data_IF_875569927981
#
_entry.id   IF_875569927981
#
_cell.length_a   1.000
_cell.length_b   1.000
_cell.length_c   1.000
_cell.angle_alpha   90.00
_cell.angle_beta   90.00
_cell.angle_gamma   90.00
#
_symmetry.space_group_name_H-M   'P 1'
#
loop_
_entity.id
_entity.type
_entity.pdbx_description
1 polymer ?
#
# COMPACT_ATOMS: atom_id res chain seq x y z
N UNK A 1 19.30 -1.05 2.77
CA UNK A 1 18.29 -1.59 1.55
C UNK A 1 18.31 0.52 1.21
N UNK A 2 18.60 0.81 -0.23
CA UNK A 2 18.06 2.49 0.17
C UNK A 2 16.82 2.50 -0.72
N UNK A 3 15.73 3.86 -0.16
CA UNK A 3 14.97 3.98 -1.11
C UNK A 3 14.79 4.42 -2.52
N UNK A 4 16.32 4.34 -2.83
CA UNK A 4 16.31 4.37 -4.78
C UNK A 4 16.13 3.19 -5.19
N UNK A 5 16.65 2.00 -4.39
CA UNK A 5 16.33 0.67 -4.64
C UNK A 5 15.35 0.17 -5.31
N UNK A 6 14.23 0.64 -4.41
CA UNK A 6 12.35 0.54 -4.73
C UNK A 6 11.73 1.44 -5.98
N UNK A 7 12.73 2.13 -6.77
CA UNK A 7 12.00 2.37 -7.60
C UNK A 7 11.90 2.06 -8.83
N UNK A 8 10.84 1.75 -9.61
CA UNK A 8 10.14 1.32 -10.24
C UNK A 8 10.29 -0.58 -10.32
N UNK A 9 10.43 -0.89 -8.79
CA UNK A 9 9.96 -1.70 -7.97
C UNK A 9 8.22 -2.34 -8.29
N UNK A 10 8.30 -3.64 -8.19
CA UNK A 10 6.43 -4.04 -7.88
C UNK A 10 7.03 -4.54 -6.25
N UNK A 11 6.21 -4.03 -5.50
CA UNK A 11 5.90 -4.05 -4.11
C UNK A 11 4.97 -5.23 -3.67
N UNK A 12 5.02 -6.16 -3.57
CA UNK A 12 3.50 -6.85 -2.60
C UNK A 12 3.62 -6.41 -1.25
N UNK A 13 2.29 -6.40 -0.50
CA UNK A 13 1.98 -5.86 0.48
C UNK A 13 1.13 -7.16 1.24
N UNK A 14 1.11 -8.04 1.85
CA UNK A 14 0.28 -9.31 2.50
C UNK A 14 -0.24 -8.92 3.83
N UNK A 15 -1.91 -8.42 3.76
CA UNK A 15 -2.41 -8.17 4.97
C UNK A 15 -1.91 -6.44 5.14
N UNK A 16 -3.35 -6.00 5.46
CA UNK A 16 -3.02 -4.34 5.77
C UNK A 16 -3.58 -4.23 7.32
N UNK A 17 -2.86 -5.01 8.17
CA UNK A 17 -2.86 -4.83 9.31
C UNK A 17 -1.65 -3.14 10.01
N UNK A 18 -1.96 -3.07 11.03
CA UNK A 18 -1.30 -1.61 11.68
C UNK A 18 0.35 -0.88 11.13
N UNK A 19 1.00 -2.41 10.99
CA UNK A 19 2.35 -1.77 10.62
C UNK A 19 2.01 -1.54 9.10
N UNK A 20 1.28 -2.50 8.28
CA UNK A 20 1.64 -2.82 6.59
C UNK A 20 1.01 -1.65 6.31
N UNK A 21 -0.09 -0.67 7.47
CA UNK A 21 -0.71 0.46 6.82
C UNK A 21 0.07 1.77 7.25
N UNK A 22 1.71 1.65 8.63
CA UNK A 22 2.24 2.39 8.57
C UNK A 22 3.33 2.63 7.12
N UNK A 23 3.38 1.20 7.00
CA UNK A 23 4.84 1.49 6.07
C UNK A 23 4.33 1.59 4.47
N UNK A 24 3.30 1.39 4.09
CA UNK A 24 2.06 1.80 3.09
C UNK A 24 2.23 3.31 3.03
N UNK A 25 1.82 4.12 4.21
CA UNK A 25 2.02 5.88 4.31
C UNK A 25 3.27 5.82 3.90
N UNK A 26 4.34 5.58 4.62
CA UNK A 26 5.78 5.66 4.61
C UNK A 26 5.85 5.79 3.46
N UNK A 27 5.97 4.70 2.57
CA UNK A 27 6.48 4.65 0.76
C UNK A 27 5.69 5.39 -0.08
N UNK A 28 4.47 5.95 0.41
CA UNK A 28 3.42 6.70 -0.56
C UNK A 28 4.02 8.45 -0.01
N UNK A 29 3.94 8.86 1.32
CA UNK A 29 5.13 9.88 1.34
C UNK A 29 6.37 10.25 1.00
N UNK A 30 7.04 9.16 0.87
CA UNK A 30 8.18 9.21 -0.33
C UNK A 30 8.25 9.08 -1.66
N UNK A 31 6.62 9.24 -2.02
CA UNK A 31 6.58 9.35 -3.18
C UNK A 31 7.38 8.57 -4.07
N UNK A 32 7.68 7.70 -3.91
CA UNK A 32 8.57 6.60 -4.75
C UNK A 32 7.65 5.94 -5.81
N UNK A 33 8.18 6.10 -7.37
CA UNK A 33 7.69 5.63 -8.26
C UNK A 33 7.56 4.49 -8.11
N UNK A 34 6.65 3.18 -7.55
CA UNK A 34 7.06 1.80 -7.28
C UNK A 34 5.11 1.18 -7.79
N UNK A 35 4.86 0.11 -8.04
CA UNK A 35 4.14 -0.56 -8.53
C UNK A 35 3.55 -0.88 -7.32
N UNK A 36 3.04 -0.78 -6.17
CA UNK A 36 2.56 -1.52 -5.22
C UNK A 36 1.20 -2.50 -5.42
N UNK A 37 1.05 -3.60 -4.96
CA UNK A 37 -0.20 -4.28 -4.79
C UNK A 37 -0.51 -4.89 -3.15
N UNK A 38 -1.81 -4.95 -2.67
CA UNK A 38 -1.98 -5.14 -1.67
C UNK A 38 -2.79 -7.02 -1.80
N UNK A 39 -2.57 -7.76 -1.26
CA UNK A 39 -3.24 -8.81 -1.19
C UNK A 39 -3.78 -8.79 0.40
N UNK A 40 -5.35 -8.74 0.57
CA UNK A 40 -5.47 -9.00 2.02
C UNK A 40 -6.88 -9.73 1.78
N UNK A 41 -7.18 -10.64 2.37
CA UNK A 41 -8.47 -11.16 2.63
C UNK A 41 -9.50 -10.31 2.91
N UNK A 42 -9.72 -9.17 3.59
CA UNK A 42 -10.85 -8.16 3.44
C UNK A 42 -11.11 -7.43 2.71
N UNK A 43 -12.04 -6.86 2.10
CA UNK A 43 -12.24 -6.48 1.12
C UNK A 43 -11.71 -4.61 1.18
N UNK A 44 -11.48 -4.12 -0.22
CA UNK A 44 -10.85 -2.45 0.07
C UNK A 44 -11.73 -1.67 1.03
N UNK A 45 -13.65 -2.02 0.98
CA UNK A 45 -14.77 -1.55 1.62
C UNK A 45 -14.38 -1.38 3.32
N UNK A 46 -14.10 -2.72 3.39
CA UNK A 46 -13.66 -3.38 5.29
C UNK A 46 -12.32 -2.43 5.59
N UNK A 47 -11.31 -2.00 4.38
CA UNK A 47 -10.02 -1.91 5.24
C UNK A 47 -9.71 0.07 4.63
N UNK A 48 -11.12 0.63 3.75
CA UNK A 48 -10.64 1.55 4.36
C UNK A 48 -11.53 2.35 5.34
N UNK A 49 -12.22 1.46 6.20
CA UNK A 49 -12.86 1.54 7.50
C UNK A 49 -11.75 1.37 8.68
N UNK A 50 -10.63 0.42 8.10
CA UNK A 50 -10.11 0.21 9.45
C UNK A 50 -8.73 1.35 9.44
N UNK A 51 -8.92 2.45 9.82
CA UNK A 51 -8.08 3.83 9.62
C UNK A 51 -6.70 4.07 8.88
N UNK A 52 -6.60 3.14 7.66
CA UNK A 52 -5.57 3.49 6.82
C UNK A 52 -5.03 4.69 6.34
N UNK A 53 -5.77 5.57 6.52
CA UNK A 53 -5.75 7.36 6.14
C UNK A 53 -4.93 7.30 4.71
N UNK A 54 -5.34 6.16 3.98
CA UNK A 54 -5.19 6.31 2.06
C UNK A 54 -6.00 7.12 1.67
N UNK A 55 -5.68 8.41 1.13
CA UNK A 55 -5.98 9.03 0.22
C UNK A 55 -6.73 8.49 -0.96
N UNK A 56 -7.92 9.24 -1.83
CA UNK A 56 -8.73 8.73 -2.75
C UNK A 56 -7.56 8.72 -3.55
N UNK A 57 -6.35 9.51 -4.08
CA UNK A 57 -5.16 9.53 -4.93
C UNK A 57 -4.77 8.54 -5.14
N UNK A 58 -4.29 8.42 -3.73
CA UNK A 58 -3.06 7.39 -3.72
C UNK A 58 -3.74 5.68 -4.21
N UNK A 59 -5.39 5.47 -3.77
CA UNK A 59 -5.93 4.37 -3.92
C UNK A 59 -5.95 4.41 -6.28
N UNK A 60 -4.96 5.48 -6.68
CA UNK A 60 -4.83 4.93 -7.94
C UNK A 60 -4.02 4.48 -8.42
N UNK A 61 -2.65 4.27 -7.18
CA UNK A 61 -1.44 3.84 -7.57
C UNK A 61 -1.45 2.40 -6.95
N UNK A 62 -2.14 2.18 -5.86
CA UNK A 62 -2.29 0.77 -5.07
C UNK A 62 -3.26 -0.70 -6.10
N UNK A 63 -2.68 -1.28 -6.09
CA UNK A 63 -3.50 -2.67 -6.71
C UNK A 63 -4.50 -3.58 -5.35
N UNK A 64 -5.41 -3.77 -5.62
CA UNK A 64 -5.84 -4.73 -4.44
C UNK A 64 -6.06 -5.83 -5.11
N UNK A 65 -5.76 -6.78 -4.13
CA UNK A 65 -6.04 -8.13 -4.76
C UNK A 65 -6.81 -9.02 -3.48
N UNK A 66 -7.66 -9.58 -4.03
CA UNK A 66 -8.03 -11.12 -2.73
C UNK A 66 -6.76 -11.46 -2.55
N UNK A 67 -6.57 -11.80 -1.00
CA UNK A 67 -5.61 -12.90 -0.59
C UNK A 67 -6.41 -13.91 -0.19
#
# INVERSE_FOLDING_TARGET
MNLKDLKNKKICILGLGMENCALLNFLLKQKINSDITICDARSKKQICDYDCNIKKNDCKIIKWRLG
#
